data_IF_233916517643
#
_entry.id   IF_233916517643
#
_cell.length_a   1.000
_cell.length_b   1.000
_cell.length_c   1.000
_cell.angle_alpha   90.00
_cell.angle_beta   90.00
_cell.angle_gamma   90.00
#
_symmetry.space_group_name_H-M   'P 1'
#
loop_
_entity.id
_entity.type
_entity.pdbx_description
1 polymer ?
#
# COMPACT_ATOMS: atom_id res chain seq x y z
N UNK A 1 0.18 -20.57 -16.62
CA UNK A 1 1.33 -19.96 -16.53
C UNK A 1 0.99 -17.77 -16.53
N UNK A 2 1.62 -17.43 -15.60
CA UNK A 2 1.03 -15.75 -15.65
C UNK A 2 2.41 -15.23 -16.74
N UNK A 3 1.58 -14.47 -17.28
CA UNK A 3 2.39 -13.50 -18.48
C UNK A 3 2.99 -12.29 -17.22
N UNK A 4 4.72 -12.32 -17.75
CA UNK A 4 4.94 -11.03 -17.56
C UNK A 4 4.07 -9.72 -17.12
N UNK A 5 3.27 -9.50 -18.15
CA UNK A 5 2.56 -8.13 -17.99
C UNK A 5 1.52 -8.25 -16.46
N UNK A 6 1.25 -9.78 -16.25
CA UNK A 6 -0.08 -10.16 -15.23
C UNK A 6 0.74 -9.93 -13.75
N UNK A 7 1.97 -10.32 -14.32
CA UNK A 7 3.00 -10.54 -13.37
C UNK A 7 3.60 -8.79 -12.58
N UNK A 8 3.82 -8.15 -13.35
CA UNK A 8 3.82 -6.03 -13.36
C UNK A 8 2.36 -5.49 -12.76
N UNK A 9 1.44 -6.39 -12.82
CA UNK A 9 0.23 -5.62 -12.44
C UNK A 9 0.07 -6.54 -11.00
N UNK A 10 0.23 -7.55 -10.42
CA UNK A 10 0.12 -7.94 -9.60
C UNK A 10 1.31 -7.01 -8.24
N UNK A 11 2.53 -7.03 -9.04
CA UNK A 11 3.33 -6.62 -8.12
C UNK A 11 2.82 -4.83 -7.70
N UNK A 12 2.68 -4.46 -8.50
CA UNK A 12 2.32 -2.92 -8.69
C UNK A 12 0.50 -2.82 -7.39
N UNK A 13 -0.60 -4.15 -7.65
CA UNK A 13 -1.31 -4.10 -7.05
C UNK A 13 -1.09 -4.46 -5.09
N UNK A 14 -0.17 -4.90 -5.40
CA UNK A 14 1.03 -5.62 -3.96
C UNK A 14 1.47 -4.96 -2.85
N UNK A 15 1.54 -3.54 -3.97
CA UNK A 15 1.91 -2.14 -2.82
C UNK A 15 0.94 -1.47 -2.69
N UNK A 16 -0.18 -1.31 -3.25
CA UNK A 16 -1.06 -0.42 -2.84
C UNK A 16 -2.19 -0.96 -1.82
N UNK A 17 -2.63 -2.56 -2.39
CA UNK A 17 -3.01 -3.36 -1.59
C UNK A 17 -2.55 -4.61 -0.64
N UNK A 18 -3.62 -5.81 0.42
CA UNK A 18 -2.84 -6.52 0.86
C UNK A 18 -3.45 -7.73 -0.45
N UNK A 19 -2.63 -8.18 -1.25
CA UNK A 19 -3.34 -9.39 -1.94
C UNK A 19 -3.27 -10.32 -1.46
N UNK A 20 -4.43 -11.15 -2.33
CA UNK A 20 -4.45 -12.81 -1.54
C UNK A 20 -3.48 -13.61 -1.68
N UNK A 21 -2.93 -14.46 -0.38
CA UNK A 21 -1.88 -15.27 -0.74
C UNK A 21 -1.45 -16.07 -1.70
N UNK A 22 -2.74 -16.62 -2.58
CA UNK A 22 -2.51 -17.29 -3.56
C UNK A 22 -1.84 -16.44 -5.04
N UNK A 23 -2.52 -15.44 -4.97
CA UNK A 23 -1.50 -14.81 -5.55
C UNK A 23 0.04 -14.33 -5.72
N UNK A 24 0.42 -14.11 -4.29
CA UNK A 24 1.38 -13.56 -3.76
C UNK A 24 2.35 -15.03 -4.30
N UNK A 25 1.96 -16.44 -4.18
CA UNK A 25 2.93 -17.31 -4.08
C UNK A 25 3.09 -17.28 -5.83
N UNK A 26 1.74 -17.56 -6.78
CA UNK A 26 1.80 -17.26 -7.81
C UNK A 26 3.22 -16.58 -8.61
N UNK A 27 3.40 -15.29 -7.82
CA UNK A 27 4.15 -14.20 -8.11
C UNK A 27 5.66 -14.34 -7.71
N UNK A 28 6.02 -15.11 -6.86
CA UNK A 28 7.15 -15.25 -6.00
C UNK A 28 7.71 -16.78 -7.42
N UNK A 29 6.66 -17.03 -7.73
CA UNK A 29 7.37 -18.52 -8.95
C UNK A 29 7.75 -17.77 -9.65
N UNK A 30 7.15 -16.93 -10.45
CA UNK A 30 7.51 -16.34 -11.63
C UNK A 30 8.46 -15.51 -11.68
N UNK A 31 9.22 -14.68 -10.38
CA UNK A 31 10.06 -14.35 -9.89
C UNK A 31 11.23 -15.23 -9.57
N UNK A 32 11.62 -16.41 -9.65
CA UNK A 32 12.09 -17.49 -9.20
C UNK A 32 12.90 -17.74 -11.18
N UNK A 33 11.80 -18.01 -11.73
CA UNK A 33 12.53 -18.04 -13.06
C UNK A 33 12.77 -16.97 -13.99
N UNK A 34 12.28 -15.79 -14.06
CA UNK A 34 11.88 -14.55 -15.12
C UNK A 34 12.88 -13.30 -14.03
N UNK A 35 13.78 -12.99 -14.46
CA UNK A 35 15.20 -12.25 -14.07
C UNK A 35 14.82 -10.94 -14.13
N UNK A 36 13.88 -10.50 -15.29
CA UNK A 36 13.44 -9.22 -15.87
C UNK A 36 11.90 -8.85 -15.16
N UNK A 37 11.16 -9.87 -14.42
CA UNK A 37 10.23 -9.54 -13.22
C UNK A 37 10.94 -9.46 -12.01
N UNK A 38 12.01 -10.11 -11.88
CA UNK A 38 12.97 -9.75 -10.98
C UNK A 38 13.47 -8.30 -10.42
N UNK A 39 13.88 -7.80 -11.42
CA UNK A 39 14.55 -6.84 -11.58
C UNK A 39 13.83 -5.72 -11.69
N UNK A 40 12.43 -5.32 -11.98
CA UNK A 40 11.47 -4.96 -11.97
C UNK A 40 10.92 -5.05 -10.47
N UNK A 41 10.51 -5.98 -9.60
CA UNK A 41 10.06 -6.18 -8.56
C UNK A 41 11.23 -5.04 -7.29
N UNK A 42 12.38 -5.33 -7.79
CA UNK A 42 13.38 -4.99 -7.33
C UNK A 42 13.51 -3.43 -7.14
N UNK A 43 13.25 -2.32 -8.18
CA UNK A 43 13.16 -1.47 -8.96
C UNK A 43 11.96 -0.77 -8.02
N UNK A 44 11.05 -1.25 -7.96
CA UNK A 44 9.65 -0.93 -7.67
C UNK A 44 10.01 -0.67 -5.61
N UNK A 45 10.50 -1.95 -5.36
CA UNK A 45 11.02 -1.33 -3.63
C UNK A 45 11.34 -0.72 -3.30
N UNK A 46 12.88 -0.14 -4.44
CA UNK A 46 13.56 1.04 -4.39
C UNK A 46 12.98 2.16 -4.37
N UNK A 47 12.36 2.22 -5.27
CA UNK A 47 11.90 3.49 -5.59
C UNK A 47 10.88 3.76 -3.97
N UNK A 48 10.22 2.88 -3.47
CA UNK A 48 9.37 2.94 -2.18
C UNK A 48 10.07 3.21 -1.07
N UNK A 49 11.15 2.49 -0.83
CA UNK A 49 11.65 2.85 0.45
C UNK A 49 12.83 4.26 0.68
N UNK A 50 13.42 4.68 -0.87
CA UNK A 50 13.54 6.09 -0.85
C UNK A 50 12.16 7.11 -0.82
N UNK A 51 10.84 6.79 -1.46
CA UNK A 51 10.07 7.61 -0.51
C UNK A 51 9.69 7.73 0.63
N UNK A 52 9.64 6.24 0.84
CA UNK A 52 9.33 6.26 2.69
C UNK A 52 10.25 7.29 3.44
N UNK A 53 11.67 7.23 3.08
CA UNK A 53 12.96 7.93 3.83
C UNK A 53 12.74 9.15 3.49
N UNK A 54 12.30 9.50 2.18
CA UNK A 54 11.76 11.25 1.97
C UNK A 54 10.48 11.34 2.70
N UNK A 55 9.90 10.94 2.72
CA UNK A 55 8.56 11.57 4.09
C UNK A 55 8.66 11.16 5.41
N UNK A 56 10.35 10.47 5.47
CA UNK A 56 10.83 10.62 7.23
C UNK A 56 11.73 11.68 7.48
N UNK A 57 11.65 12.63 6.40
CA UNK A 57 12.81 13.36 6.70
C UNK A 57 11.90 14.58 7.46
N UNK A 58 12.03 15.56 8.43
CA UNK A 58 11.79 16.33 9.30
C UNK A 58 11.35 17.62 8.05
N UNK A 59 11.66 17.74 6.60
CA UNK A 59 11.65 18.88 5.89
C UNK A 59 10.36 18.22 5.00
N UNK A 60 10.07 17.39 5.07
CA UNK A 60 8.47 16.97 4.46
C UNK A 60 7.75 16.03 5.24
N UNK A 61 8.08 15.79 6.52
CA UNK A 61 7.14 15.62 7.74
C UNK A 61 6.51 16.67 8.24
N UNK A 62 6.52 17.91 8.15
CA UNK A 62 5.97 18.96 8.42
C UNK A 62 4.68 19.12 7.52
N UNK A 63 5.45 19.79 6.15
CA UNK A 63 4.44 19.94 5.14
C UNK A 63 3.45 18.73 5.02
N UNK A 64 3.35 17.38 5.42
CA UNK A 64 2.81 15.98 5.23
C UNK A 64 1.71 16.41 6.14
N UNK A 65 1.67 16.82 7.58
CA UNK A 65 0.89 16.67 8.42
C UNK A 65 -0.23 17.85 8.20
N UNK A 66 -1.74 17.00 8.31
CA UNK A 66 -2.88 17.52 8.01
C UNK A 66 -2.59 18.29 8.73
N UNK A 67 -3.61 19.76 8.45
CA UNK A 67 -4.52 20.87 9.63
C UNK A 67 -5.05 19.91 10.84
N UNK A 68 -4.92 20.59 12.08
CA UNK A 68 -5.87 20.37 12.76
C UNK A 68 -7.41 20.30 12.76
N UNK A 69 -7.90 21.33 12.19
CA UNK A 69 -8.87 21.34 11.65
C UNK A 69 -9.43 20.21 10.24
N UNK A 70 -8.54 19.69 9.67
CA UNK A 70 -8.82 18.48 8.91
C UNK A 70 -8.93 17.16 9.43
N UNK A 71 -7.93 16.73 10.54
CA UNK A 71 -8.08 15.63 11.24
C UNK A 71 -9.03 16.04 12.23
N UNK A 72 -9.61 16.84 12.36
CA UNK A 72 -10.69 17.02 13.63
C UNK A 72 -12.17 16.39 12.64
N UNK A 73 -12.03 17.43 11.76
CA UNK A 73 -12.98 16.44 10.55
C UNK A 73 -13.04 14.87 10.31
N UNK A 74 -11.64 14.81 10.05
CA UNK A 74 -12.05 13.00 9.60
C UNK A 74 -12.18 12.30 10.63
N UNK A 75 -11.98 12.85 12.08
CA UNK A 75 -12.34 11.94 13.28
C UNK A 75 -13.80 11.94 13.38
N UNK A 76 -14.06 13.07 13.14
CA UNK A 76 -15.96 13.02 13.53
C UNK A 76 -16.49 12.28 12.43
N UNK A 77 -16.03 11.93 11.25
CA UNK A 77 -16.73 11.35 10.26
C UNK A 77 -16.83 9.88 10.80
N UNK A 78 -15.25 9.40 11.14
CA UNK A 78 -14.90 8.22 11.02
C UNK A 78 -16.04 7.74 12.61
N UNK A 79 -16.12 8.63 13.72
CA UNK A 79 -17.15 8.26 15.17
C UNK A 79 -18.37 8.07 14.68
N UNK A 80 -18.60 8.97 13.82
CA UNK A 80 -20.56 8.71 13.56
C UNK A 80 -20.54 7.83 12.48
N UNK A 81 -19.22 7.07 12.31
CA UNK A 81 -19.71 5.89 11.13
C UNK A 81 -19.51 4.48 11.93
N UNK A 82 -18.67 4.35 13.13
CA UNK A 82 -18.82 3.78 14.25
C UNK A 82 -20.00 3.91 15.04
N UNK A 83 -20.25 4.69 15.18
CA UNK A 83 -21.63 4.96 15.76
C UNK A 83 -23.15 4.42 15.38
N UNK A 84 -23.01 4.87 14.00
CA UNK A 84 -23.64 3.88 12.83
C UNK A 84 -23.78 2.49 13.11
N UNK A 85 -22.56 2.14 12.88
CA UNK A 85 -21.82 0.42 12.76
C UNK A 85 -22.39 -0.39 14.29
N UNK A 86 -22.02 0.24 15.37
CA UNK A 86 -22.77 -0.75 16.29
C UNK A 86 -23.49 -1.21 17.09
N UNK A 87 -24.32 -2.19 16.77
CA UNK A 87 -25.57 -2.49 17.02
C UNK A 87 -25.98 -2.06 18.34
N UNK A 88 -27.09 -1.69 18.47
CA UNK A 88 -27.74 -1.24 19.66
C UNK A 88 -27.73 -2.38 20.74
N UNK A 89 -26.73 -2.62 21.55
CA UNK A 89 -26.63 -3.77 22.74
C UNK A 89 -27.81 -3.74 23.73
N UNK A 90 -29.01 -4.68 24.40
CA UNK A 90 -29.95 -4.76 25.10
C UNK A 90 -29.34 -4.72 26.55
#
# INVERSE_FOLDING_TARGET
MLNCRDVSRLISQSMDARLPWRHRLAVRLHLLYCVWCRRYAAQLQFLRRAMQKMAATPEFAEDQKLSSEAKARMRGRLQQALDRSSPPFP
#
